data_IF_078654628184
#
_entry.id   IF_078654628184
#
_cell.length_a   1.000
_cell.length_b   1.000
_cell.length_c   1.000
_cell.angle_alpha   90.00
_cell.angle_beta   90.00
_cell.angle_gamma   90.00
#
_symmetry.space_group_name_H-M   'P 1'
#
loop_
_entity.id
_entity.type
_entity.pdbx_description
1 polymer ?
#
# COMPACT_ATOMS: atom_id res chain seq x y z
N UNK A 1 -20.74 14.61 1.21
CA UNK A 1 -19.59 14.64 1.35
C UNK A 1 -19.37 13.78 2.73
N UNK A 2 -19.02 12.74 2.69
CA UNK A 2 -18.34 12.06 3.56
C UNK A 2 -17.21 11.85 3.41
N UNK A 3 -16.33 12.69 3.78
CA UNK A 3 -14.76 12.08 3.61
C UNK A 3 -14.42 11.23 4.83
N UNK A 4 -14.39 10.27 4.35
CA UNK A 4 -14.15 8.78 5.10
C UNK A 4 -12.54 8.97 4.82
N UNK A 5 -11.47 9.74 6.03
CA UNK A 5 -10.75 9.87 6.12
C UNK A 5 -9.58 7.93 6.02
N UNK A 6 -9.23 7.90 4.44
CA UNK A 6 -9.01 6.24 4.33
C UNK A 6 -7.68 5.95 5.47
N UNK A 7 -7.68 5.04 5.92
CA UNK A 7 -6.22 4.66 6.15
C UNK A 7 -5.44 3.92 5.52
N UNK A 8 -4.53 4.41 4.93
CA UNK A 8 -3.58 3.19 3.81
C UNK A 8 -2.82 2.78 4.64
N UNK A 9 -2.09 1.48 4.14
CA UNK A 9 -1.34 0.65 4.35
C UNK A 9 0.12 0.69 3.56
N UNK A 10 0.57 1.03 4.77
CA UNK A 10 1.88 1.62 4.12
C UNK A 10 3.09 1.60 5.61
N UNK A 11 4.07 0.60 5.15
CA UNK A 11 5.52 0.97 6.49
C UNK A 11 6.06 1.88 6.51
N UNK A 12 6.09 2.23 7.83
CA UNK A 12 7.28 3.37 8.00
C UNK A 12 8.51 3.59 7.99
N UNK A 13 8.74 4.43 7.86
CA UNK A 13 10.40 4.12 7.06
C UNK A 13 11.17 5.23 8.17
N UNK A 14 11.59 5.14 8.76
CA UNK A 14 12.65 5.91 9.60
C UNK A 14 13.84 7.27 9.13
N UNK A 15 13.97 7.93 9.99
CA UNK A 15 15.29 9.48 9.00
C UNK A 15 16.75 8.32 8.36
N UNK A 16 16.83 7.12 9.46
CA UNK A 16 18.08 6.50 8.82
C UNK A 16 17.71 5.42 7.68
N UNK A 17 16.56 5.36 7.65
CA UNK A 17 15.99 3.91 6.34
C UNK A 17 15.55 3.19 6.49
N UNK A 18 15.32 2.65 8.39
CA UNK A 18 15.09 1.59 8.67
C UNK A 18 13.54 1.23 9.00
N UNK A 19 12.95 0.42 8.80
CA UNK A 19 11.24 0.42 9.14
C UNK A 19 11.39 0.69 10.45
N UNK A 20 9.97 1.46 10.72
CA UNK A 20 9.16 1.55 11.71
C UNK A 20 8.59 0.55 12.37
N UNK A 21 7.47 1.07 13.52
CA UNK A 21 6.59 0.15 14.33
C UNK A 21 5.06 0.32 13.61
N UNK A 22 5.25 1.64 12.63
CA UNK A 22 3.82 1.82 12.02
C UNK A 22 3.33 1.27 10.91
N UNK A 23 2.51 1.13 10.77
CA UNK A 23 1.90 0.39 8.96
C UNK A 23 1.20 0.86 8.45
N UNK A 24 0.78 2.14 8.58
CA UNK A 24 -0.40 2.97 8.09
C UNK A 24 0.09 4.38 8.68
N UNK A 25 -0.92 5.07 7.34
CA UNK A 25 -1.04 6.87 7.55
C UNK A 25 -2.84 7.17 7.29
N UNK A 26 -3.10 8.21 7.83
CA UNK A 26 -4.26 8.41 6.94
C UNK A 26 -4.36 9.03 5.64
N UNK A 27 -5.00 9.14 4.77
CA UNK A 27 -4.71 9.98 3.42
C UNK A 27 -4.85 11.42 3.50
N UNK A 28 -5.77 11.83 4.52
CA UNK A 28 -5.46 13.48 4.18
C UNK A 28 -4.28 13.95 5.39
N UNK A 29 -3.50 12.91 5.81
CA UNK A 29 -1.58 13.53 5.78
C UNK A 29 -0.85 13.41 5.37
N UNK A 30 -1.56 12.54 3.99
CA UNK A 30 -0.23 12.74 2.64
C UNK A 30 -0.09 14.14 2.28
N UNK A 31 0.85 14.33 2.43
CA UNK A 31 1.71 15.52 1.55
C UNK A 31 2.29 15.58 0.68
N UNK A 32 3.13 14.70 -0.09
CA UNK A 32 3.67 14.52 -1.34
C UNK A 32 3.64 12.46 -1.21
N UNK A 33 3.53 12.38 -2.66
CA UNK A 33 4.50 10.96 -3.03
C UNK A 33 5.34 11.57 -3.65
N UNK A 34 6.87 10.95 -3.51
CA UNK A 34 7.87 11.06 -3.90
C UNK A 34 8.24 9.44 -4.44
N UNK A 35 9.27 9.37 -6.05
CA UNK A 35 9.88 8.29 -6.52
C UNK A 35 11.16 7.89 -5.61
N UNK A 36 11.18 6.66 -4.60
CA UNK A 36 12.56 6.55 -3.93
C UNK A 36 13.05 5.53 -4.13
N UNK A 37 14.47 5.20 -3.95
CA UNK A 37 15.30 3.93 -4.93
C UNK A 37 15.71 3.72 -3.56
N UNK A 38 15.48 2.85 -2.74
CA UNK A 38 16.02 2.41 -1.66
C UNK A 38 17.06 1.13 -2.21
N UNK A 39 17.17 0.34 -3.44
CA UNK A 39 17.77 -0.32 -3.82
C UNK A 39 18.10 -0.36 -5.53
N UNK A 40 19.08 -0.74 -5.98
CA UNK A 40 19.83 -0.72 -6.92
C UNK A 40 18.34 -1.18 -7.74
N UNK A 41 17.80 -0.57 -8.95
CA UNK A 41 17.22 -1.26 -9.96
C UNK A 41 15.29 -1.38 -9.12
N UNK A 42 15.13 -0.67 -7.69
CA UNK A 42 13.80 -0.80 -6.96
C UNK A 42 13.12 0.22 -6.87
N UNK A 43 12.42 0.69 -7.81
CA UNK A 43 11.99 2.59 -7.40
C UNK A 43 10.47 1.95 -6.66
N UNK A 44 10.39 2.58 -6.03
CA UNK A 44 9.16 2.36 -5.20
C UNK A 44 8.48 3.63 -5.11
N UNK A 45 7.23 4.22 -4.75
CA UNK A 45 6.81 5.18 -4.32
C UNK A 45 6.88 5.36 -2.83
N UNK A 46 7.47 6.74 -2.19
CA UNK A 46 7.29 6.81 -0.67
C UNK A 46 6.65 8.36 0.07
N UNK A 47 5.76 8.10 0.36
CA UNK A 47 4.80 8.49 1.05
C UNK A 47 4.75 9.54 2.34
N UNK A 48 5.38 10.74 1.75
CA UNK A 48 5.54 12.18 2.98
C UNK A 48 4.21 12.23 3.69
N UNK A 49 4.21 12.36 4.63
CA UNK A 49 2.92 12.88 5.41
C UNK A 49 2.99 13.89 6.46
N UNK A 50 2.41 14.33 7.63
CA UNK A 50 2.40 15.41 8.28
C UNK A 50 3.38 15.08 9.56
N UNK A 51 2.52 13.46 9.30
CA UNK A 51 3.09 12.62 10.86
C UNK A 51 4.72 11.66 10.55
N UNK A 52 4.71 11.29 9.31
CA UNK A 52 5.56 10.67 9.58
C UNK A 52 6.40 10.30 7.46
N UNK A 53 6.69 8.72 7.30
CA UNK A 53 6.95 8.78 6.00
C UNK A 53 6.96 7.16 5.83
N UNK A 54 6.59 6.55 4.92
CA UNK A 54 5.86 5.60 5.04
C UNK A 54 6.21 5.34 3.58
N UNK A 55 6.15 3.91 3.07
CA UNK A 55 6.79 3.41 1.28
C UNK A 55 5.81 1.80 0.96
N UNK A 56 5.46 1.77 -0.26
CA UNK A 56 4.47 0.93 -0.39
C UNK A 56 5.51 -0.38 0.17
N UNK A 57 4.20 -1.64 0.55
CA UNK A 57 4.77 -3.20 1.57
C UNK A 57 5.48 -3.87 -0.02
N UNK A 58 6.51 -4.46 0.02
CA UNK A 58 7.06 -4.84 -0.56
C UNK A 58 7.77 -6.47 -0.44
N UNK A 59 7.69 -7.30 0.81
CA UNK A 59 7.89 -8.37 1.72
C UNK A 59 6.63 -8.66 2.04
N UNK A 60 6.61 -10.19 2.39
CA UNK A 60 6.39 -11.04 3.30
C UNK A 60 6.06 -10.42 4.82
N UNK A 61 7.05 -10.31 5.32
CA UNK A 61 7.06 -9.48 6.72
C UNK A 61 6.81 -8.97 6.85
N UNK A 62 6.93 -7.43 6.02
CA UNK A 62 6.04 -6.43 6.30
C UNK A 62 4.43 -6.87 6.45
N UNK A 63 3.65 -7.53 5.45
CA UNK A 63 2.51 -8.16 5.48
C UNK A 63 2.38 -8.66 6.50
N UNK A 64 2.95 -9.54 7.17
CA UNK A 64 2.60 -10.56 8.21
C UNK A 64 3.07 -9.59 9.66
N UNK A 65 3.75 -8.73 9.54
CA UNK A 65 3.56 -7.53 10.68
C UNK A 65 2.87 -6.41 10.87
N UNK A 66 2.52 -6.15 9.71
CA UNK A 66 1.02 -5.12 9.77
C UNK A 66 0.24 -5.43 9.76
N UNK A 67 -0.32 -6.87 8.92
CA UNK A 67 -1.51 -7.40 9.22
C UNK A 67 -1.79 -8.82 9.79
N UNK A 68 -2.67 -8.68 11.48
CA UNK A 68 -2.62 -9.52 12.35
C UNK A 68 -3.65 -11.05 11.71
N UNK A 69 -4.33 -10.78 11.08
CA UNK A 69 -5.12 -11.36 10.31
C UNK A 69 -4.50 -12.55 9.20
N UNK A 70 -3.38 -12.21 8.83
CA UNK A 70 -3.06 -12.42 7.69
C UNK A 70 -1.74 -13.57 7.91
N UNK A 71 -1.36 -14.64 8.17
CA UNK A 71 -0.68 -15.76 8.74
C UNK A 71 0.17 -16.43 7.41
N UNK A 72 1.04 -17.23 7.34
CA UNK A 72 1.53 -17.72 7.07
C UNK A 72 1.41 -19.59 7.47
N UNK A 73 0.47 -19.90 6.32
CA UNK A 73 -0.42 -21.27 6.66
C UNK A 73 0.44 -22.11 5.94
N UNK A 74 1.15 -21.61 4.64
CA UNK A 74 2.62 -22.98 3.88
C UNK A 74 3.39 -21.37 3.99
N UNK A 75 4.81 -22.54 3.09
CA UNK A 75 5.61 -21.94 2.48
C UNK A 75 5.15 -20.64 0.86
N UNK A 76 5.23 -19.95 1.00
CA UNK A 76 5.21 -18.80 0.13
C UNK A 76 3.69 -18.55 0.23
N UNK A 77 2.68 -18.57 1.39
CA UNK A 77 1.42 -17.64 1.30
C UNK A 77 1.68 -16.79 2.39
N UNK A 78 0.58 -16.20 2.51
CA UNK A 78 0.00 -15.42 4.16
C UNK A 78 -1.53 -15.30 3.61
N UNK A 79 -2.34 -15.78 4.38
CA UNK A 79 -3.54 -16.14 4.20
C UNK A 79 -4.37 -15.15 5.15
N UNK A 80 -5.43 -14.51 4.62
CA UNK A 80 -6.23 -13.77 5.98
C UNK A 80 -7.18 -14.95 6.12
N UNK A 81 -7.25 -15.34 7.72
CA UNK A 81 -7.94 -16.32 8.19
C UNK A 81 -9.40 -15.92 8.10
N UNK A 82 -9.46 -14.55 8.12
CA UNK A 82 -10.93 -14.17 8.17
C UNK A 82 -12.32 -14.47 6.97
N UNK A 83 -11.14 -14.78 5.73
CA UNK A 83 -11.88 -14.82 4.46
C UNK A 83 -11.89 -16.40 4.67
N UNK A 84 -11.42 -17.18 5.33
CA UNK A 84 -11.95 -18.83 4.87
C UNK A 84 -12.95 -19.20 5.32
N UNK A 85 -14.20 -19.83 4.51
CA UNK A 85 -14.56 -20.10 4.54
C UNK A 85 -14.75 -21.94 4.92
N UNK A 86 -13.65 -22.46 4.12
CA UNK A 86 -13.91 -24.05 4.68
C UNK A 86 -12.39 -24.92 4.54
N UNK A 87 -12.22 -25.39 5.23
CA UNK A 87 -11.01 -26.41 5.45
C UNK A 87 -11.00 -27.75 5.09
N UNK A 88 -10.30 -28.87 4.31
CA UNK A 88 -9.62 -30.08 4.19
C UNK A 88 -8.41 -30.56 4.86
N UNK A 89 -8.44 -30.99 5.48
CA UNK A 89 -7.32 -31.33 6.31
C UNK A 89 -7.23 -32.88 5.87
N UNK A 90 -5.91 -33.11 5.62
CA UNK A 90 -5.32 -34.52 5.80
C UNK A 90 -4.07 -34.98 6.58
N UNK A 91 -3.33 -36.18 6.24
CA UNK A 91 -2.41 -36.66 6.71
C UNK A 91 -1.24 -35.41 6.80
N UNK A 92 -1.24 -35.30 5.70
CA UNK A 92 0.04 -34.50 4.98
C UNK A 92 -0.09 -32.86 4.92
N UNK A 93 -0.78 -32.02 5.56
CA UNK A 93 -1.70 -30.73 5.67
C UNK A 93 -2.72 -30.89 5.16
N UNK A 94 -3.28 -29.82 4.49
CA UNK A 94 -4.52 -29.29 3.58
C UNK A 94 -4.50 -28.07 2.88
N UNK A 95 -5.93 -27.59 2.93
CA UNK A 95 -6.20 -26.82 2.15
C UNK A 95 -7.39 -25.92 2.65
N UNK A 96 -7.10 -24.47 2.57
CA UNK A 96 -8.03 -23.30 3.14
C UNK A 96 -8.55 -22.97 1.82
N UNK A 97 -10.04 -22.97 1.75
CA UNK A 97 -11.18 -22.35 0.71
C UNK A 97 -11.63 -20.83 1.17
N UNK A 98 -11.71 -20.11 -0.05
CA UNK A 98 -12.42 -18.76 0.06
C UNK A 98 -13.95 -18.74 -0.28
N UNK A 99 -14.74 -18.02 0.38
CA UNK A 99 -15.94 -17.75 0.48
C UNK A 99 -16.52 -17.04 -0.90
N UNK A 100 -16.90 -17.64 -2.03
CA UNK A 100 -17.57 -17.56 -3.14
C UNK A 100 -16.72 -17.67 -4.42
N UNK A 101 -16.02 -18.80 -4.26
CA UNK A 101 -14.94 -19.07 -5.29
C UNK A 101 -14.71 -20.51 -4.64
N UNK A 102 -14.06 -21.19 -5.77
CA UNK A 102 -13.30 -22.02 -5.58
C UNK A 102 -11.92 -22.22 -5.12
N UNK A 103 -11.65 -20.73 -5.27
CA UNK A 103 -10.17 -20.27 -4.81
C UNK A 103 -9.48 -20.54 -3.76
N UNK A 104 -8.31 -21.36 -3.21
CA UNK A 104 -7.88 -22.35 -2.29
C UNK A 104 -6.63 -21.83 -2.55
N UNK A 105 -5.75 -22.19 -0.78
CA UNK A 105 -3.87 -22.47 -0.79
C UNK A 105 -3.07 -23.45 0.25
N UNK A 106 -2.71 -23.56 0.17
CA UNK A 106 -2.05 -24.52 1.13
C UNK A 106 -2.19 -24.30 2.60
N UNK A 107 -2.09 -25.21 3.26
CA UNK A 107 -1.95 -25.24 4.55
C UNK A 107 -0.72 -26.35 5.02
N UNK A 108 0.35 -26.29 5.36
CA UNK A 108 0.99 -27.11 5.84
C UNK A 108 0.61 -28.41 7.26
N UNK A 109 1.41 -29.53 7.07
CA UNK A 109 1.38 -30.36 8.03
C UNK A 109 1.15 -29.66 9.86
N UNK A 110 1.98 -29.07 10.42
CA UNK A 110 2.23 -28.37 11.64
C UNK A 110 0.82 -27.24 12.10
N UNK A 111 0.37 -26.45 10.55
CA UNK A 111 -0.53 -25.40 10.86
C UNK A 111 -1.69 -25.99 10.98
N UNK A 112 -2.02 -27.41 10.02
CA UNK A 112 -3.33 -27.96 9.69
C UNK A 112 -3.75 -28.36 11.22
N UNK A 113 -2.95 -28.97 12.22
CA UNK A 113 -3.17 -29.23 13.34
C UNK A 113 -4.02 -28.19 14.56
N UNK A 114 -3.70 -26.55 14.07
CA UNK A 114 -4.34 -25.64 14.66
C UNK A 114 -4.95 -24.61 14.31
N UNK A 115 -4.91 -25.26 12.71
CA UNK A 115 -5.81 -24.23 12.14
C UNK A 115 -7.26 -23.90 12.69
N UNK A 116 -7.91 -24.71 13.28
CA UNK A 116 -9.41 -24.45 13.68
C UNK A 116 -9.05 -23.47 14.98
N UNK A 117 -8.17 -23.58 16.15
CA UNK A 117 -7.81 -22.75 16.80
C UNK A 117 -7.73 -21.31 16.18
N UNK A 118 -6.74 -21.04 15.28
CA UNK A 118 -6.51 -19.92 14.28
C UNK A 118 -7.43 -19.23 13.83
N UNK A 119 -8.65 -20.06 13.41
CA UNK A 119 -9.46 -19.32 12.68
C UNK A 119 -10.70 -18.77 13.67
N UNK A 120 -10.80 -19.33 14.90
CA UNK A 120 -11.80 -19.19 15.78
C UNK A 120 -11.04 -17.78 16.61
N UNK A 121 -9.84 -17.74 16.64
CA UNK A 121 -8.99 -16.92 17.45
C UNK A 121 -9.12 -15.70 16.10
N UNK A 122 -9.49 -15.91 14.83
CA UNK A 122 -8.90 -14.63 13.98
C UNK A 122 -10.73 -14.17 13.57
N UNK A 123 -11.84 -14.70 13.61
CA UNK A 123 -13.30 -14.24 14.16
C UNK A 123 -13.83 -13.30 15.33
N UNK A 124 -12.66 -13.74 16.17
CA UNK A 124 -13.30 -12.41 17.30
C UNK A 124 -12.31 -10.96 16.84
N UNK A 125 -11.27 -11.16 16.33
CA UNK A 125 -10.70 -9.07 16.27
C UNK A 125 -11.35 -8.82 15.30
N UNK A 126 -11.83 -7.30 15.20
CA UNK A 126 -12.40 -6.35 14.27
C UNK A 126 -11.94 -6.72 12.94
N UNK A 127 -12.66 -6.03 12.18
CA UNK A 127 -12.04 -6.19 10.27
C UNK A 127 -11.63 -4.89 9.98
N UNK A 128 -10.43 -5.42 9.31
CA UNK A 128 -9.26 -4.42 8.64
C UNK A 128 -9.91 -3.26 7.87
N UNK A 129 -9.64 -2.23 8.27
CA UNK A 129 -10.73 -0.92 7.50
C UNK A 129 -9.68 -0.20 6.47
N UNK A 130 -8.22 -0.78 6.32
CA UNK A 130 -7.12 -0.27 5.71
C UNK A 130 -7.51 -0.38 4.31
N UNK A 131 -6.82 0.43 3.48
CA UNK A 131 -6.91 0.27 1.83
C UNK A 131 -5.61 0.10 1.81
N UNK A 132 -5.00 -1.20 0.85
CA UNK A 132 -3.60 -0.61 -0.17
C UNK A 132 -3.56 -0.43 -0.82
N UNK A 133 -2.74 0.57 -1.71
CA UNK A 133 -1.91 0.95 -3.67
C UNK A 133 -2.20 -0.09 -4.56
N UNK A 134 -2.77 -0.77 -4.94
CA UNK A 134 -2.87 -1.91 -5.77
C UNK A 134 -3.30 -1.72 -7.39
N UNK A 135 -2.83 -2.50 -7.59
CA UNK A 135 -2.79 -2.09 -9.78
C UNK A 135 -3.88 -3.53 -10.24
N UNK A 136 -4.45 -3.50 -11.03
CA UNK A 136 -5.42 -4.94 -11.58
C UNK A 136 -5.92 -3.84 -13.10
N UNK A 137 -5.37 -4.90 -14.69
CA UNK A 137 -5.53 -4.55 -15.64
C UNK A 137 -5.32 -3.31 -15.99
N UNK A 138 -4.34 -2.76 -15.85
CA UNK A 138 -2.98 -1.62 -15.95
C UNK A 138 -4.53 -0.38 -15.12
N UNK A 139 -5.43 -0.62 -14.17
CA UNK A 139 -5.72 0.34 -13.48
C UNK A 139 -5.47 0.23 -12.23
N UNK A 140 -4.67 1.64 -11.54
CA UNK A 140 -4.69 1.54 -9.84
C UNK A 140 -5.46 2.46 -9.45
N UNK A 141 -5.92 1.35 -7.52
CA UNK A 141 -7.03 2.23 -7.17
C UNK A 141 -5.99 1.94 -5.28
N UNK A 142 -7.36 2.22 -4.89
CA UNK A 142 -7.13 2.05 -3.11
C UNK A 142 -8.37 0.85 -2.99
N UNK A 143 -7.50 -0.05 -2.39
CA UNK A 143 -8.41 -1.82 -2.53
C UNK A 143 -8.43 -1.90 -0.89
N UNK A 144 -9.76 -2.35 -0.03
CA UNK A 144 -9.74 -2.64 1.24
C UNK A 144 -9.01 -3.33 1.42
N UNK A 145 -8.16 -3.70 2.65
CA UNK A 145 -7.43 -5.00 2.35
C UNK A 145 -8.30 -6.54 3.29
N UNK A 146 -9.67 -5.88 3.71
CA UNK A 146 -10.40 -6.92 4.23
C UNK A 146 -10.75 -7.82 2.99
N UNK A 147 -10.81 -7.39 1.96
CA UNK A 147 -11.43 -8.50 0.70
C UNK A 147 -10.22 -9.28 -0.05
N UNK A 148 -8.94 -8.86 0.95
CA UNK A 148 -7.98 -9.94 0.41
C UNK A 148 -7.68 -11.16 1.01
N UNK A 149 -7.93 -12.21 0.00
CA UNK A 149 -8.17 -14.00 0.75
C UNK A 149 -6.49 -14.31 1.31
N UNK A 150 -5.73 -14.25 0.08
CA UNK A 150 -4.49 -14.49 0.86
C UNK A 150 -3.34 -13.72 -0.45
N UNK A 151 -2.64 -13.48 0.22
CA UNK A 151 -1.37 -12.90 -0.46
C UNK A 151 -0.21 -13.78 -1.16
N UNK A 152 0.69 -14.11 -1.87
CA UNK A 152 1.43 -14.66 -2.26
C UNK A 152 2.99 -13.20 -3.23
N UNK A 153 3.95 -14.06 -3.26
CA UNK A 153 5.14 -12.61 -4.08
C UNK A 153 4.97 -13.77 -5.14
N UNK A 154 5.11 -12.62 -6.54
CA UNK A 154 5.12 -12.96 -7.94
C UNK A 154 6.24 -12.05 -8.53
N UNK A 155 6.79 -12.75 -9.21
CA UNK A 155 8.04 -12.62 -9.91
C UNK A 155 7.74 -11.62 -11.25
N UNK A 156 7.18 -11.05 -11.90
CA UNK A 156 6.52 -10.66 -13.00
C UNK A 156 8.31 -10.26 -14.41
N UNK A 157 9.19 -10.30 -13.31
CA UNK A 157 10.81 -10.01 -13.81
C UNK A 157 11.97 -10.85 -13.04
N UNK A 158 12.85 -11.13 -13.25
CA UNK A 158 13.81 -11.98 -12.86
C UNK A 158 14.63 -10.65 -11.68
N UNK A 159 14.84 -11.83 -10.35
CA UNK A 159 15.10 -10.88 -9.53
C UNK A 159 14.06 -10.15 -8.68
N UNK A 160 12.91 -9.63 -9.87
CA UNK A 160 11.74 -8.69 -9.03
C UNK A 160 10.98 -9.10 -8.13
N UNK A 161 10.49 -9.36 -7.19
CA UNK A 161 9.21 -10.21 -6.31
C UNK A 161 8.62 -8.58 -5.87
N UNK A 162 7.16 -8.83 -6.20
CA UNK A 162 6.51 -8.05 -5.35
C UNK A 162 4.76 -8.91 -4.83
N UNK A 163 4.52 -8.46 -3.76
CA UNK A 163 3.36 -9.01 -3.17
C UNK A 163 2.21 -8.86 -4.45
N UNK A 164 1.48 -10.48 -4.61
CA UNK A 164 0.29 -10.40 -5.35
C UNK A 164 -1.15 -10.56 -4.48
N UNK A 165 -2.13 -9.94 -4.56
CA UNK A 165 -2.93 -10.20 -3.25
C UNK A 165 -4.23 -10.41 -4.20
N UNK A 166 -4.69 -12.10 -3.75
CA UNK A 166 -5.65 -12.20 -4.17
C UNK A 166 -6.90 -12.16 -3.75
N UNK A 167 -8.08 -12.07 -4.10
CA UNK A 167 -9.36 -11.61 -3.96
C UNK A 167 -10.55 -12.59 -4.82
N UNK A 168 -11.60 -12.66 -4.14
CA UNK A 168 -12.80 -13.22 -5.03
C UNK A 168 -12.65 -13.37 -6.50
N UNK A 169 -12.70 -12.19 -7.09
CA UNK A 169 -12.30 -11.88 -8.32
C UNK A 169 -11.46 -11.50 -9.30
N UNK A 170 -10.27 -12.25 -8.88
CA UNK A 170 -9.03 -12.09 -8.95
C UNK A 170 -8.12 -11.81 -8.18
N UNK A 171 -7.06 -11.02 -8.74
CA UNK A 171 -6.25 -10.26 -8.27
C UNK A 171 -5.29 -8.85 -8.68
N UNK A 172 -4.82 -8.32 -7.36
CA UNK A 172 -4.28 -7.31 -7.57
C UNK A 172 -2.69 -7.01 -7.44
N UNK A 173 -2.21 -6.27 -8.27
CA UNK A 173 -0.46 -6.77 -7.50
C UNK A 173 -0.09 -5.08 -6.87
N UNK A 174 0.80 -4.86 -5.90
CA UNK A 174 1.27 -3.95 -5.15
C UNK A 174 1.70 -2.37 -6.61
N UNK A 175 1.13 -1.05 -6.55
CA UNK A 175 1.57 -0.47 -6.70
C UNK A 175 3.05 0.62 -6.63
N UNK A 176 3.96 0.30 -7.20
CA UNK A 176 5.28 0.87 -7.30
C UNK A 176 5.55 1.90 -8.04
N UNK A 177 4.42 3.00 -9.28
CA UNK A 177 5.27 3.65 -9.77
C UNK A 177 4.52 4.87 -9.76
N UNK A 178 5.02 5.97 -9.86
CA UNK A 178 4.28 7.56 -9.40
C UNK A 178 3.13 7.34 -10.44
N UNK A 179 3.18 6.92 -11.91
CA UNK A 179 1.68 6.86 -12.53
C UNK A 179 0.61 6.06 -11.65
N UNK A 180 1.31 4.66 -11.19
CA UNK A 180 -0.02 4.14 -10.69
C UNK A 180 -0.22 5.05 -9.19
N UNK A 181 0.15 5.90 -8.39
CA UNK A 181 -0.03 6.61 -7.26
C UNK A 181 -1.05 7.50 -7.93
N UNK A 182 -0.57 8.33 -9.08
CA UNK A 182 -1.57 9.22 -9.80
C UNK A 182 -2.84 8.81 -9.60
N UNK A 183 -3.05 7.32 -10.26
CA UNK A 183 -3.75 7.01 -10.66
C UNK A 183 -5.03 6.67 -9.22
N UNK A 184 -4.26 6.16 -8.63
CA UNK A 184 -4.82 5.65 -6.77
C UNK A 184 -5.35 6.81 -6.22
N UNK A 185 -4.20 8.52 -6.74
CA UNK A 185 -4.46 9.81 -5.93
C UNK A 185 -4.88 10.56 -6.78
N UNK A 186 -6.15 10.85 -7.67
CA UNK A 186 -6.20 11.44 -8.85
C UNK A 186 -6.04 13.24 -8.19
N UNK A 187 -6.24 13.10 -6.63
CA UNK A 187 -6.51 14.76 -6.36
C UNK A 187 -4.67 15.37 -6.45
N UNK A 188 -3.82 14.56 -6.29
CA UNK A 188 -2.43 14.60 -6.39
C UNK A 188 -2.39 15.42 -7.53
N UNK A 189 -1.44 16.95 -7.52
CA UNK A 189 -1.01 17.22 -8.71
C UNK A 189 0.73 17.04 -9.27
N UNK A 190 0.82 16.32 -10.28
CA UNK A 190 2.24 15.68 -10.95
C UNK A 190 3.25 17.52 -10.75
N UNK A 191 3.95 17.47 -9.75
CA UNK A 191 5.52 18.94 -9.59
C UNK A 191 6.28 18.22 -10.93
N UNK A 192 6.84 16.86 -11.05
CA UNK A 192 7.94 17.02 -11.47
C UNK A 192 7.32 15.02 -11.75
N UNK A 193 8.30 14.74 -12.30
CA UNK A 193 8.42 12.84 -13.11
C UNK A 193 8.37 12.32 -11.63
N UNK A 194 9.27 12.45 -10.88
CA UNK A 194 8.95 11.90 -9.70
C UNK A 194 8.36 12.21 -8.10
N UNK A 195 7.53 13.32 -8.66
CA UNK A 195 6.82 13.69 -7.20
C UNK A 195 5.50 14.60 -7.23
N UNK A 196 4.60 14.06 -6.75
CA UNK A 196 3.13 14.03 -6.57
C UNK A 196 2.71 14.93 -5.53
N UNK A 197 2.26 16.29 -5.65
CA UNK A 197 2.24 16.56 -4.47
C UNK A 197 0.52 17.33 -4.16
N UNK A 198 0.22 17.15 -2.33
CA UNK A 198 -1.57 17.31 -2.11
C UNK A 198 -1.45 19.15 -2.16
N UNK A 199 -2.24 19.41 -3.15
CA UNK A 199 -2.26 21.18 -3.16
C UNK A 199 -2.94 21.71 -2.42
N UNK A 200 -3.54 20.46 -1.40
CA UNK A 200 -4.46 21.68 -0.45
C UNK A 200 -4.18 21.71 1.06
N UNK A 201 -2.46 21.11 0.66
CA UNK A 201 -1.20 21.31 2.05
C UNK A 201 -0.28 22.46 1.41
N UNK A 202 -0.31 23.00 0.33
CA UNK A 202 0.33 23.81 -0.14
C UNK A 202 0.49 25.07 0.48
N UNK A 203 1.56 25.64 1.48
CA UNK A 203 1.22 26.93 1.87
C UNK A 203 2.51 27.74 1.26
N UNK A 204 3.08 27.58 0.28
CA UNK A 204 3.41 28.86 -0.51
C UNK A 204 4.74 28.22 -1.81
N UNK A 205 5.49 28.83 -2.20
CA UNK A 205 6.66 28.79 -2.74
C UNK A 205 7.56 29.11 -2.71
N UNK A 206 8.96 28.79 -2.70
CA UNK A 206 10.26 29.80 -3.27
C UNK A 206 10.94 30.02 -4.80
N UNK A 207 10.65 30.72 -5.17
CA UNK A 207 11.11 30.85 -6.57
C UNK A 207 13.11 31.07 -6.94
N UNK A 208 13.33 30.11 -8.09
CA UNK A 208 14.54 30.33 -7.97
C UNK A 208 14.66 30.29 -9.77
N UNK A 209 16.11 30.34 -9.89
CA UNK A 209 16.43 30.92 -11.39
C UNK A 209 15.46 29.94 -12.87
N UNK A 210 15.76 28.49 -12.18
CA UNK A 210 15.38 26.57 -12.77
C UNK A 210 14.34 25.96 -12.10
N UNK A 211 13.17 26.90 -11.38
CA UNK A 211 12.11 25.85 -10.67
C UNK A 211 11.83 27.01 -9.68
N UNK A 212 10.69 26.57 -8.58
CA UNK A 212 10.70 26.46 -7.22
C UNK A 212 10.63 25.78 -6.47
N UNK A 213 11.17 25.51 -5.10
CA UNK A 213 10.53 24.85 -4.23
C UNK A 213 8.91 25.22 -3.70
N UNK A 214 8.32 24.27 -3.54
CA UNK A 214 6.90 23.68 -2.92
C UNK A 214 6.78 24.09 -1.73
N UNK A 215 6.55 24.47 -0.95
CA UNK A 215 6.32 24.67 0.64
C UNK A 215 5.00 23.92 0.98
N UNK A 216 4.78 23.49 2.32
CA UNK A 216 3.38 22.67 2.85
C UNK A 216 3.23 23.07 4.45
N UNK A 217 2.12 23.19 4.32
CA UNK A 217 1.81 23.38 5.78
C UNK A 217 2.05 22.49 6.94
N UNK A 218 2.60 22.90 8.16
CA UNK A 218 2.73 21.95 9.24
C UNK A 218 4.19 20.89 8.94
N UNK A 219 5.14 21.40 7.83
CA UNK A 219 6.42 20.34 8.08
C UNK A 219 7.05 21.00 7.40
N UNK A 220 8.61 20.95 7.51
CA UNK A 220 9.87 21.25 7.24
C UNK A 220 10.18 20.85 5.43
N UNK A 221 9.15 19.67 4.99
CA UNK A 221 9.11 19.31 3.76
C UNK A 221 9.47 20.34 2.59
N UNK A 222 10.52 20.30 1.59
CA UNK A 222 9.67 20.78 0.34
C UNK A 222 9.72 20.24 -0.76
N UNK A 223 9.63 20.36 -1.80
CA UNK A 223 9.12 19.43 -3.40
C UNK A 223 9.72 20.48 -4.21
N UNK A 224 10.31 19.88 -5.42
CA UNK A 224 10.85 20.84 -6.29
C UNK A 224 9.52 21.30 -7.15
N UNK A 225 9.30 22.28 -7.98
CA UNK A 225 8.25 21.81 -8.98
C UNK A 225 9.07 22.92 -10.50
N UNK A 226 8.38 22.02 -11.67
CA UNK A 226 9.31 22.65 -12.98
C UNK A 226 8.28 24.00 -13.21
N UNK A 227 8.95 25.21 -13.83
CA UNK A 227 8.61 26.24 -13.75
C UNK A 227 6.90 26.32 -14.84
N UNK A 228 6.72 25.22 -15.81
CA UNK A 228 5.53 25.18 -16.83
C UNK A 228 4.25 24.34 -15.66
N UNK A 229 4.63 23.54 -14.49
CA UNK A 229 4.21 22.96 -13.60
C UNK A 229 3.64 24.10 -12.57
N UNK A 230 4.55 24.83 -12.47
CA UNK A 230 4.21 26.09 -11.23
C UNK A 230 3.33 27.02 -11.52
N UNK A 231 3.23 27.11 -12.90
CA UNK A 231 2.07 28.49 -14.06
C UNK A 231 0.65 27.64 -13.08
N UNK A 232 0.84 26.39 -13.94
CA UNK A 232 -0.66 25.61 -13.84
C UNK A 232 -0.73 25.47 -12.25
N UNK A 233 0.04 25.23 -11.60
CA UNK A 233 -0.87 25.49 -9.66
C UNK A 233 -0.89 26.70 -9.52
N UNK A 234 -0.25 27.61 -9.86
CA UNK A 234 -0.83 29.07 -9.69
C UNK A 234 -2.25 29.15 -10.02
N UNK A 235 -2.43 28.66 -11.30
CA UNK A 235 -3.86 28.70 -11.74
C UNK A 235 -5.01 28.04 -10.93
N UNK A 236 -4.43 26.73 -10.27
CA UNK A 236 -5.12 25.96 -9.92
C UNK A 236 -5.90 26.57 -8.16
N UNK A 237 -4.84 27.11 -7.55
CA UNK A 237 -4.92 27.59 -5.94
C UNK A 237 -5.64 29.17 -6.89
N UNK A 238 -5.39 29.74 -7.75
CA UNK A 238 -6.04 31.21 -7.79
C UNK A 238 -8.04 30.75 -7.98
N UNK A 239 -8.44 29.52 -8.38
CA UNK A 239 -9.76 29.18 -8.98
C UNK A 239 -10.06 28.21 -7.43
N UNK A 240 -9.64 28.05 -6.31
CA UNK A 240 -9.69 27.36 -4.57
C UNK A 240 -10.29 29.05 -3.81
#
# INVERSE_FOLDING_TARGET
MDNDNREIFAPEVLPDGQYGERYSFFENDLVCVERWIPKSNYEIPFFITMDGNFTAPTTHGEFADGFPNFLSLDTGNLVNLKNVSRAEIGDYGGKVFFGGTDMHTSVNKLNSVILAKLLEAAKKRPDDQRFIVGTVNSRSGLFPAKDICYLDMWGPKKNYHVPRFHHSNGFHVVALTIRNCQEAFPYLFPATPGHLINVSKVAGYDEHSFGAMVKFEGTDYTCPISNPKLKALKKYLKNK
#
